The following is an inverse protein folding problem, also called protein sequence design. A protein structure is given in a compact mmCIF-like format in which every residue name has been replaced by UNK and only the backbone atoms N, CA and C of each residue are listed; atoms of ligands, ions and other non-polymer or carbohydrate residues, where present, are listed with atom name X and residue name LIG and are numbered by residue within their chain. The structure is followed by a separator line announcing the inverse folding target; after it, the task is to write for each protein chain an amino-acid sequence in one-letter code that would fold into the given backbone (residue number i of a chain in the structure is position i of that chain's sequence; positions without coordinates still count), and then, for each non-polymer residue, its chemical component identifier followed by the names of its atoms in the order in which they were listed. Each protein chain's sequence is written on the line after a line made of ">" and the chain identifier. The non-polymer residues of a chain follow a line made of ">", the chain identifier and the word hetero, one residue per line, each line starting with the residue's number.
data_IF_193957710005
#
_entry.id   IF_193957710005
#
_cell.length_a   1.000
_cell.length_b   1.000
_cell.length_c   1.000
_cell.angle_alpha   90.00
_cell.angle_beta   90.00
_cell.angle_gamma   90.00
#
_symmetry.space_group_name_H-M   'P 1'
#
loop_
_entity.id
_entity.type
_entity.pdbx_description
1 polymer ?
#
# COMPACT_ATOMS: atom_id res chain seq x y z
N UNK A 1 8.75 -13.43 -17.08
CA UNK A 1 8.02 -13.39 -15.51
C UNK A 1 8.79 -11.72 -15.06
N UNK A 2 8.43 -10.52 -15.94
CA UNK A 2 9.38 -9.53 -15.08
C UNK A 2 8.17 -8.15 -15.77
N UNK A 3 7.11 -7.92 -15.86
CA UNK A 3 6.23 -7.15 -15.81
C UNK A 3 5.65 -6.39 -14.44
N UNK A 4 5.66 -7.57 -13.44
CA UNK A 4 5.28 -6.57 -12.00
C UNK A 4 6.05 -5.35 -11.30
N UNK A 5 7.22 -5.51 -11.23
CA UNK A 5 7.53 -4.52 -10.73
C UNK A 5 7.38 -3.00 -11.36
N UNK A 6 6.95 -2.76 -12.64
CA UNK A 6 6.37 -1.85 -13.29
C UNK A 6 4.66 -1.39 -12.86
N UNK A 7 3.91 -2.43 -12.69
CA UNK A 7 2.71 -2.62 -12.13
C UNK A 7 2.05 -2.28 -10.71
N UNK A 8 3.18 -2.62 -9.85
CA UNK A 8 3.49 -2.33 -8.77
C UNK A 8 3.25 -0.45 -8.23
N UNK A 9 4.82 -0.01 -9.31
CA UNK A 9 5.17 1.44 -8.96
C UNK A 9 3.68 1.92 -9.30
N UNK A 10 2.77 1.67 -10.77
CA UNK A 10 1.73 2.30 -10.50
C UNK A 10 0.47 2.82 -9.98
N UNK A 11 0.33 1.26 -9.30
CA UNK A 11 -0.90 0.87 -8.45
C UNK A 11 -0.48 1.71 -7.04
N UNK A 12 1.05 1.88 -6.65
CA UNK A 12 1.08 2.61 -5.51
C UNK A 12 0.63 4.29 -5.39
N UNK A 13 1.07 4.46 -6.87
CA UNK A 13 1.17 6.23 -7.47
C UNK A 13 -0.46 6.43 -7.63
N UNK A 14 -1.43 5.65 -7.88
CA UNK A 14 -2.79 5.51 -7.88
C UNK A 14 -3.15 5.16 -6.38
N UNK A 15 -3.12 4.56 -5.77
CA UNK A 15 -3.51 4.35 -4.65
C UNK A 15 -3.08 6.01 -3.44
N UNK A 16 -1.78 6.52 -3.73
CA UNK A 16 -1.16 7.32 -2.94
C UNK A 16 -1.97 8.94 -3.61
N UNK A 17 -2.42 8.78 -5.18
CA UNK A 17 -3.26 9.76 -5.07
C UNK A 17 -4.60 9.64 -4.70
N UNK A 18 -5.37 8.49 -4.54
CA UNK A 18 -6.23 8.61 -3.64
C UNK A 18 -6.38 8.78 -2.41
N UNK A 19 -5.34 8.84 -1.85
CA UNK A 19 -4.67 9.45 -0.44
C UNK A 19 -4.79 10.62 -0.24
N UNK A 20 -4.23 11.17 -1.57
CA UNK A 20 -4.13 12.91 -1.40
C UNK A 20 -5.06 13.55 -1.75
N UNK A 21 -6.11 12.85 -2.66
CA UNK A 21 -7.55 13.45 -2.46
C UNK A 21 -8.27 13.57 -1.30
N UNK A 22 -8.27 12.43 -0.93
CA UNK A 22 -9.01 12.18 0.62
C UNK A 22 -8.13 13.12 1.56
N UNK A 23 -7.26 13.25 1.52
CA UNK A 23 -6.41 14.33 2.60
C UNK A 23 -6.86 15.81 1.98
N UNK A 24 -7.52 16.21 0.72
CA UNK A 24 -7.64 17.55 0.81
C UNK A 24 -9.60 17.96 1.57
N UNK A 25 -9.27 17.55 2.55
CA UNK A 25 -10.65 18.10 3.48
C UNK A 25 -10.72 17.41 4.17
N UNK A 26 -10.37 16.54 4.66
CA UNK A 26 -10.30 15.01 5.74
C UNK A 26 -8.84 15.16 6.47
N UNK A 27 -9.00 15.05 7.85
CA UNK A 27 -8.29 14.22 7.99
C UNK A 27 -7.68 12.88 8.04
N UNK A 28 -6.21 12.49 7.83
CA UNK A 28 -5.89 10.48 8.04
C UNK A 28 -6.35 10.03 9.17
N UNK A 29 -7.04 8.95 9.30
CA UNK A 29 -7.27 8.24 10.72
C UNK A 29 -7.13 6.55 9.83
N UNK A 30 -7.55 5.70 10.89
CA UNK A 30 -7.83 4.38 10.26
C UNK A 30 -9.35 4.39 9.34
N UNK A 31 -9.79 5.02 9.80
CA UNK A 31 -11.50 4.67 8.99
C UNK A 31 -11.13 5.28 7.66
N UNK A 32 -10.59 6.45 7.43
CA UNK A 32 -10.18 7.15 6.32
C UNK A 32 -9.25 6.27 5.32
N UNK A 33 -8.39 5.68 6.15
CA UNK A 33 -7.27 4.68 5.42
C UNK A 33 -7.98 3.57 4.80
N UNK A 34 -8.64 2.80 6.12
CA UNK A 34 -9.66 1.65 5.25
C UNK A 34 -10.07 2.16 4.19
N UNK A 35 -10.82 3.16 4.14
CA UNK A 35 -11.91 4.04 3.36
C UNK A 35 -11.13 4.08 1.63
N UNK A 36 -9.83 5.04 1.50
CA UNK A 36 -9.41 4.96 0.85
C UNK A 36 -9.02 3.73 0.29
N UNK A 37 -8.35 2.37 0.98
CA UNK A 37 -7.86 1.25 0.49
C UNK A 37 -9.39 0.65 0.09
N UNK A 38 -10.42 0.56 0.45
CA UNK A 38 -11.62 -0.08 -0.07
C UNK A 38 -11.46 0.31 -1.67
N UNK A 39 -11.71 1.68 -1.48
CA UNK A 39 -11.97 2.47 -3.32
C UNK A 39 -10.50 2.31 -3.82
N UNK A 40 -9.41 1.96 -3.55
CA UNK A 40 -8.26 1.15 -4.01
C UNK A 40 -8.37 -0.51 -4.69
N UNK A 41 -8.63 -0.91 -3.78
CA UNK A 41 -9.10 -2.71 -3.75
C UNK A 41 -10.24 -3.07 -4.64
N UNK A 42 -11.50 -2.15 -4.21
CA UNK A 42 -12.97 -2.30 -4.92
C UNK A 42 -12.79 -1.97 -6.38
N UNK A 43 -12.72 -0.84 -6.44
CA UNK A 43 -12.78 0.66 -7.82
C UNK A 43 -13.63 0.87 -7.00
N UNK A 44 -13.89 2.24 -7.90
CA UNK A 44 -14.69 3.78 -7.87
C UNK A 44 -16.08 3.18 -7.87
N UNK A 45 -16.75 2.08 -8.20
CA UNK A 45 -18.41 1.43 -8.62
C UNK A 45 -18.35 0.94 -7.42
N UNK A 46 -17.71 0.04 -6.49
CA UNK A 46 -18.00 -0.56 -5.95
C UNK A 46 -17.85 0.14 -4.56
N UNK A 47 -16.97 1.03 -4.11
CA UNK A 47 -17.17 2.00 -3.64
C UNK A 47 -18.11 3.45 -3.22
N UNK A 48 -18.64 3.52 -4.71
CA UNK A 48 -20.08 4.50 -4.86
C UNK A 48 -21.07 3.48 -3.70
N UNK A 49 -21.26 2.52 -4.15
CA UNK A 49 -22.34 1.66 -3.43
C UNK A 49 -22.14 1.45 -1.99
N UNK A 50 -20.75 1.16 -1.27
CA UNK A 50 -20.58 1.05 0.12
C UNK A 50 -20.40 2.46 0.59
N UNK A 51 -20.25 3.70 0.09
CA UNK A 51 -20.70 4.77 0.92
C UNK A 51 -21.46 5.95 -0.02
N UNK A 52 -22.22 5.78 -0.13
CA UNK A 52 -23.48 6.42 -1.09
C UNK A 52 -23.84 7.87 -0.65
N UNK A 53 -23.18 8.17 0.44
CA UNK A 53 -23.05 9.76 1.01
C UNK A 53 -22.28 10.41 0.80
N UNK A 54 -20.93 9.59 0.54
CA UNK A 54 -19.34 10.92 0.63
C UNK A 54 -19.75 11.39 -1.17
N UNK A 55 -20.66 12.08 -1.00
CA UNK A 55 -20.44 12.08 -2.62
C UNK A 55 -19.71 13.17 -2.96
N UNK A 56 -19.05 14.27 -2.07
CA UNK A 56 -17.92 15.10 -2.95
C UNK A 56 -16.75 14.24 -2.89
N UNK A 57 -16.13 13.27 -2.23
CA UNK A 57 -14.85 12.57 -2.76
C UNK A 57 -15.26 11.97 -3.87
N UNK A 58 -16.27 10.92 -3.58
CA UNK A 58 -17.01 10.10 -4.96
C UNK A 58 -17.10 11.20 -6.40
N UNK A 59 -17.80 12.12 -6.23
CA UNK A 59 -17.40 13.64 -7.21
C UNK A 59 -15.98 13.70 -8.20
N UNK A 60 -15.03 14.06 -7.18
CA UNK A 60 -13.63 14.63 -7.32
C UNK A 60 -13.02 13.84 -7.86
N UNK A 61 -13.40 11.95 -7.67
CA UNK A 61 -12.52 10.58 -8.36
C UNK A 61 -13.25 10.99 -9.77
N UNK A 62 -14.94 10.71 -9.62
CA UNK A 62 -15.54 10.74 -11.66
C UNK A 62 -15.00 12.06 -12.43
N UNK A 63 -14.48 12.90 -11.61
CA UNK A 63 -13.75 14.04 -12.50
C UNK A 63 -12.34 13.97 -13.05
N UNK A 64 -11.63 13.22 -11.83
CA UNK A 64 -10.16 12.95 -12.24
C UNK A 64 -10.04 11.75 -13.14
N UNK A 65 -11.35 10.60 -13.29
CA UNK A 65 -10.98 9.85 -13.88
C UNK A 65 -11.25 10.08 -15.59
N UNK A 66 -12.68 11.23 -15.00
CA UNK A 66 -13.08 11.74 -16.54
C UNK A 66 -11.85 12.61 -16.88
N UNK A 67 -11.22 13.16 -16.21
CA UNK A 67 -10.07 14.41 -17.24
C UNK A 67 -9.14 13.11 -17.30
N UNK A 68 -8.81 12.18 -16.84
CA UNK A 68 -7.97 11.30 -17.52
C UNK A 68 -8.43 10.05 -18.58
N UNK A 69 -9.39 9.60 -19.01
CA UNK A 69 -10.17 8.58 -19.75
C UNK A 69 -10.80 9.92 -20.84
N UNK A 70 -11.01 10.68 -20.58
CA UNK A 70 -11.58 11.52 -21.93
C UNK A 70 -11.94 13.33 -21.42
N UNK A 71 -10.40 13.75 -21.52
CA UNK A 71 -10.15 15.06 -21.69
C UNK A 71 -10.85 15.56 -22.59
N UNK A 72 -11.35 16.96 -22.05
CA UNK A 72 -12.05 18.14 -22.75
C UNK A 72 -10.70 18.62 -24.22
N UNK A 73 -10.61 18.03 -25.44
CA UNK A 73 -10.10 18.73 -26.49
C UNK A 73 -9.78 20.01 -26.57
N UNK A 74 -10.15 20.98 -25.99
CA UNK A 74 -10.31 22.25 -25.97
C UNK A 74 -9.84 22.90 -24.91
N UNK A 75 -9.01 22.50 -23.66
CA UNK A 75 -9.04 22.82 -22.60
C UNK A 75 -7.36 21.61 -22.10
N UNK A 76 -7.64 20.61 -22.39
CA UNK A 76 -6.63 19.46 -22.77
C UNK A 76 -5.88 18.72 -23.60
N UNK A 77 -5.03 19.56 -24.28
CA UNK A 77 -4.32 19.23 -25.62
C UNK A 77 -3.10 18.60 -25.38
N UNK A 78 -2.89 17.90 -24.40
CA UNK A 78 -1.63 16.65 -23.72
C UNK A 78 -1.82 15.86 -23.08
N UNK A 79 -1.03 14.63 -23.64
CA UNK A 79 -1.18 13.39 -22.48
C UNK A 79 -0.62 13.89 -21.02
N UNK A 80 -0.25 14.87 -21.06
CA UNK A 80 0.60 14.92 -19.46
C UNK A 80 -0.46 16.08 -19.10
N UNK A 81 -1.32 16.70 -19.89
CA UNK A 81 -2.17 17.57 -19.11
C UNK A 81 -3.70 16.83 -18.19
N UNK A 82 -3.92 15.88 -19.30
CA UNK A 82 -4.52 14.68 -18.71
C UNK A 82 -4.26 14.20 -17.69
N UNK A 83 -3.07 13.86 -17.11
CA UNK A 83 -2.69 13.26 -16.35
C UNK A 83 -2.64 13.95 -14.68
N UNK A 84 -2.43 15.29 -15.18
CA UNK A 84 -2.34 15.96 -13.91
C UNK A 84 -3.50 16.83 -13.44
N UNK A 85 -4.56 16.27 -12.60
CA UNK A 85 -5.89 16.59 -12.17
C UNK A 85 -5.92 17.83 -11.44
N UNK A 86 -4.83 17.47 -10.43
CA UNK A 86 -4.72 19.15 -9.38
C UNK A 86 -3.17 18.76 -8.71
N UNK A 87 -2.30 19.99 -8.46
CA UNK A 87 -0.82 19.42 -7.76
C UNK A 87 -1.01 18.44 -7.18
N UNK A 88 -1.93 17.88 -6.41
CA UNK A 88 -1.80 16.84 -5.19
C UNK A 88 -1.97 15.08 -5.68
N UNK A 89 -3.18 15.29 -6.77
CA UNK A 89 -3.39 14.10 -7.43
C UNK A 89 -3.24 14.50 -9.32
N UNK A 90 -1.62 13.32 -9.18
CA UNK A 90 -0.98 13.30 -10.80
C UNK A 90 -1.24 11.95 -11.24
N UNK A 91 -2.23 11.61 -11.97
CA UNK A 91 -2.20 9.99 -12.68
C UNK A 91 -1.86 9.51 -13.90
N UNK A 92 -0.42 9.72 -13.16
CA UNK A 92 1.11 9.09 -14.50
C UNK A 92 0.95 7.87 -14.56
N UNK A 93 -0.20 7.08 -15.21
CA UNK A 93 -0.31 5.67 -15.74
C UNK A 93 -1.41 6.02 -16.91
N UNK A 94 -1.63 4.54 -17.79
CA UNK A 94 -2.07 4.61 -19.19
C UNK A 94 -3.02 3.92 -18.99
N UNK A 95 -3.99 3.42 -17.59
CA UNK A 95 -5.48 2.40 -17.61
C UNK A 95 -6.14 3.71 -17.25
N UNK A 96 -7.46 2.99 -17.14
CA UNK A 96 -8.63 3.48 -16.34
C UNK A 96 -8.37 3.92 -14.77
N UNK A 97 -8.65 5.13 -14.10
CA UNK A 97 -8.01 5.36 -12.68
C UNK A 97 -9.41 4.79 -12.12
N UNK A 98 -8.84 4.00 -10.56
CA UNK A 98 -10.16 3.36 -9.53
C UNK A 98 -11.03 2.42 -10.01
N UNK A 99 -10.15 1.41 -11.00
CA UNK A 99 -10.95 0.57 -11.30
C UNK A 99 -10.91 -0.61 -10.42
N UNK A 100 -10.21 -0.63 -9.54
CA UNK A 100 -10.11 -1.67 -8.34
C UNK A 100 -8.53 -2.64 -8.79
N UNK A 101 -7.93 -3.23 -7.63
CA UNK A 101 -7.08 -4.27 -7.91
C UNK A 101 -7.35 -5.56 -7.09
N UNK A 102 -8.24 -6.01 -6.83
CA UNK A 102 -8.99 -7.09 -5.99
C UNK A 102 -8.53 -8.27 -6.68
N UNK A 103 -8.28 -8.45 -7.73
CA UNK A 103 -8.09 -9.86 -8.49
C UNK A 103 -6.96 -9.59 -8.22
N UNK A 104 -6.11 -8.82 -8.75
CA UNK A 104 -4.08 -9.56 -8.63
C UNK A 104 -3.85 -8.92 -7.16
N UNK A 105 -4.12 -8.12 -6.57
CA UNK A 105 -3.11 -7.80 -5.40
C UNK A 105 -4.17 -8.93 -4.53
N UNK A 106 -4.77 -9.29 -4.29
CA UNK A 106 -5.93 -10.59 -3.85
C UNK A 106 -5.54 -11.91 -3.69
N UNK A 107 -5.47 -12.13 -4.79
CA UNK A 107 -4.31 -13.23 -5.36
C UNK A 107 -2.82 -13.23 -5.18
N UNK A 108 -2.24 -12.45 -4.97
CA UNK A 108 -0.74 -12.20 -4.73
C UNK A 108 -0.76 -12.23 -3.32
N UNK A 109 -1.04 -11.37 -2.55
CA UNK A 109 -0.54 -11.21 -1.12
C UNK A 109 -1.64 -12.49 -0.78
N UNK A 110 -2.66 -13.16 -0.86
CA UNK A 110 -3.01 -14.37 -0.47
C UNK A 110 -2.14 -15.16 -0.31
N UNK A 111 -1.38 -15.52 -1.31
CA UNK A 111 -0.65 -16.87 -1.92
C UNK A 111 0.91 -16.67 -0.79
N UNK A 112 1.23 -15.21 -1.27
CA UNK A 112 2.49 -14.60 -0.05
C UNK A 112 2.33 -14.79 1.62
N UNK A 113 1.05 -14.54 1.85
CA UNK A 113 0.61 -14.79 3.21
C UNK A 113 0.56 -16.09 3.01
N UNK A 114 0.38 -17.06 2.40
CA UNK A 114 0.20 -18.56 3.19
C UNK A 114 1.92 -19.02 2.65
N UNK A 115 2.38 -18.70 1.95
CA UNK A 115 4.02 -19.09 2.11
C UNK A 115 4.60 -19.18 2.92
N UNK A 116 4.72 -17.39 3.56
CA UNK A 116 5.13 -16.78 4.98
C UNK A 116 4.48 -18.00 6.22
N UNK A 117 2.85 -17.87 6.39
CA UNK A 117 2.81 -18.42 7.64
C UNK A 117 2.72 -19.75 7.49
N UNK A 118 3.32 -20.69 6.42
CA UNK A 118 3.47 -22.12 6.62
C UNK A 118 5.31 -22.21 6.75
N UNK A 119 6.04 -21.23 6.30
CA UNK A 119 7.41 -21.36 6.44
C UNK A 119 7.37 -20.93 8.64
N UNK A 120 7.17 -19.65 8.86
CA UNK A 120 7.07 -19.06 9.91
C UNK A 120 6.65 -20.50 11.20
N UNK A 121 5.44 -21.12 10.55
CA UNK A 121 4.55 -21.93 11.39
C UNK A 121 5.28 -23.39 11.19
N UNK A 122 6.19 -23.58 10.01
CA UNK A 122 7.00 -24.99 9.77
C UNK A 122 7.29 -25.55 11.54
N UNK A 123 7.02 -27.17 11.28
CA UNK A 123 7.80 -27.73 12.61
C UNK A 123 8.79 -28.60 11.66
N UNK A 124 8.71 -28.72 10.92
CA UNK A 124 10.01 -29.62 10.19
C UNK A 124 11.05 -27.79 9.84
N UNK A 125 11.35 -27.16 9.96
CA UNK A 125 11.72 -26.08 10.01
C UNK A 125 12.20 -24.82 11.59
N UNK A 126 12.66 -26.47 12.53
CA UNK A 126 12.47 -25.72 13.72
C UNK A 126 12.76 -24.57 14.42
N UNK A 127 14.26 -24.25 13.68
CA UNK A 127 15.22 -23.22 13.54
C UNK A 127 14.47 -21.94 13.41
N UNK A 128 14.52 -20.77 14.04
CA UNK A 128 14.25 -19.22 13.47
C UNK A 128 15.25 -18.96 12.71
N UNK A 129 16.43 -19.48 12.13
CA UNK A 129 17.53 -18.84 11.90
C UNK A 129 17.12 -19.34 10.25
N UNK A 130 17.17 -20.59 10.24
CA UNK A 130 16.48 -21.39 9.12
C UNK A 130 15.21 -20.88 8.50
N UNK A 131 14.25 -21.06 9.32
CA UNK A 131 12.76 -19.74 8.69
C UNK A 131 13.05 -18.58 8.00
N UNK A 132 14.21 -18.11 8.52
CA UNK A 132 14.84 -16.55 8.29
C UNK A 132 15.01 -16.48 7.35
N UNK A 133 16.52 -17.36 6.99
CA UNK A 133 16.65 -17.55 5.21
C UNK A 133 15.86 -17.87 4.29
N UNK A 134 14.66 -18.79 4.54
CA UNK A 134 13.89 -18.85 3.32
C UNK A 134 12.68 -17.50 3.27
N UNK A 135 12.38 -16.98 4.43
CA UNK A 135 11.69 -15.13 4.31
C UNK A 135 12.68 -14.68 3.72
N UNK A 136 14.14 -14.51 4.02
CA UNK A 136 14.73 -13.62 3.91
C UNK A 136 14.84 -13.72 1.64
N UNK A 137 14.83 -14.91 1.24
CA UNK A 137 14.57 -15.28 -0.25
C UNK A 137 13.37 -14.63 -0.76
N UNK A 138 12.11 -15.21 -0.34
CA UNK A 138 11.30 -14.85 -0.94
C UNK A 138 10.67 -13.62 -0.41
N UNK A 139 10.91 -12.27 0.61
CA UNK A 139 11.31 -11.22 0.48
C UNK A 139 11.86 -10.23 -0.64
N UNK A 140 13.33 -11.33 -0.73
CA UNK A 140 14.20 -10.51 -1.76
C UNK A 140 13.33 -10.36 -3.23
N UNK A 141 12.84 -11.44 -3.53
CA UNK A 141 11.81 -11.23 -4.73
C UNK A 141 10.43 -9.79 -4.95
N UNK A 142 10.60 -9.22 -3.63
CA UNK A 142 9.31 -8.49 -3.14
C UNK A 142 10.28 -6.94 -3.83
N UNK A 143 9.36 -6.59 -4.79
CA UNK A 143 10.18 -5.10 -5.20
C UNK A 143 9.95 -3.64 -4.12
N UNK A 144 10.83 -2.95 -3.55
CA UNK A 144 10.27 -1.48 -2.74
C UNK A 144 8.84 -1.45 -2.55
N UNK A 145 8.30 -1.14 -3.90
CA UNK A 145 7.02 -1.04 -4.26
C UNK A 145 5.81 -1.93 -3.64
N UNK A 146 6.27 -3.03 -4.11
CA UNK A 146 5.67 -4.27 -3.10
C UNK A 146 5.49 -4.20 -1.95
N UNK A 147 6.16 -4.09 -1.67
CA UNK A 147 6.78 -3.79 -0.12
C UNK A 147 5.87 -2.73 0.59
N UNK A 148 5.93 -1.72 0.04
CA UNK A 148 4.52 -0.47 0.14
C UNK A 148 3.38 -0.86 0.29
N UNK A 149 2.86 -1.92 -0.80
CA UNK A 149 1.68 -2.05 -0.92
C UNK A 149 1.30 -2.87 -0.01
N UNK A 150 1.97 -3.87 0.22
CA UNK A 150 1.99 -4.99 1.27
C UNK A 150 1.61 -4.10 2.76
N UNK A 151 2.19 -3.44 3.37
CA UNK A 151 1.91 -1.97 4.29
C UNK A 151 0.79 -1.33 3.94
N UNK A 152 0.52 -1.30 2.94
CA UNK A 152 -0.39 -0.66 2.69
C UNK A 152 -2.02 -1.37 2.63
N UNK A 153 -1.57 -2.33 2.49
CA UNK A 153 -2.73 -3.85 2.74
C UNK A 153 -2.89 -3.71 3.95
N UNK A 154 -2.16 -4.01 4.77
CA UNK A 154 -2.03 -4.20 6.15
C UNK A 154 -2.85 -2.89 7.29
N UNK A 155 -2.38 -1.81 6.81
CA UNK A 155 -2.83 -0.62 7.23
C UNK A 155 -4.90 -0.12 6.92
N UNK A 156 -4.59 -0.90 5.54
CA UNK A 156 -6.45 -0.37 5.41
C UNK A 156 -7.47 -1.60 5.99
N UNK A 157 -6.07 -2.45 6.64
CA UNK A 157 -7.65 -3.85 7.02
C UNK A 157 -7.69 -5.19 6.55
N UNK A 158 -7.25 -5.41 5.44
CA UNK A 158 -7.52 -6.29 4.60
C UNK A 158 -6.36 -7.65 5.06
N UNK A 159 -4.95 -6.76 5.76
CA UNK A 159 -3.88 -7.73 5.72
C UNK A 159 -3.32 -7.86 7.34
N UNK A 160 -4.98 -7.41 8.17
CA UNK A 160 -4.83 -7.80 9.24
C UNK A 160 -4.18 -8.69 10.00
N UNK A 161 -4.22 -9.82 9.18
CA UNK A 161 -3.10 -11.51 9.79
C UNK A 161 -1.93 -11.31 9.24
N UNK A 162 -1.25 -10.18 8.54
CA UNK A 162 0.48 -10.13 9.04
C UNK A 162 1.15 -10.29 10.05
N UNK A 163 0.37 -8.77 11.02
CA UNK A 163 0.57 -8.06 11.88
C UNK A 163 -0.72 -8.43 12.79
N UNK A 164 -0.73 -8.80 14.33
CA UNK A 164 -1.62 -9.04 15.15
C UNK A 164 -1.03 -9.80 16.42
N UNK A 165 -2.04 -9.84 16.94
CA UNK A 165 -1.63 -10.46 18.62
C UNK A 165 -1.36 -12.07 18.57
N UNK A 166 -1.75 -12.51 16.98
CA UNK A 166 -1.25 -13.99 16.76
C UNK A 166 0.20 -14.00 15.64
N UNK A 167 0.27 -13.47 15.27
CA UNK A 167 1.11 -13.32 14.23
C UNK A 167 2.28 -12.06 14.59
N UNK A 168 3.17 -11.87 13.90
CA UNK A 168 3.90 -10.93 14.08
C UNK A 168 5.04 -11.19 12.76
N UNK A 169 4.53 -11.10 11.16
CA UNK A 169 5.18 -11.24 10.38
C UNK A 169 6.05 -10.39 9.30
N UNK A 170 5.53 -8.86 9.97
CA UNK A 170 5.92 -8.11 10.07
C UNK A 170 7.37 -7.57 10.58
N UNK A 171 7.07 -7.72 11.83
CA UNK A 171 7.78 -7.44 13.46
C UNK A 171 8.81 -8.15 13.38
N UNK A 172 8.67 -9.68 13.54
CA UNK A 172 9.02 -10.91 13.82
C UNK A 172 10.18 -11.35 12.76
N UNK A 173 9.70 -11.78 11.61
CA UNK A 173 10.33 -12.05 10.08
C UNK A 173 10.77 -10.74 9.35
N UNK A 174 10.96 -9.71 9.69
CA UNK A 174 10.77 -8.70 8.66
C UNK A 174 10.14 -8.34 6.88
N UNK A 175 9.20 -9.16 6.95
CA UNK A 175 8.69 -8.92 6.03
C UNK A 175 8.68 -7.95 4.86
N UNK A 176 8.58 -6.34 5.32
CA UNK A 176 8.61 -5.69 5.06
C UNK A 176 10.10 -4.65 5.33
N UNK A 177 11.22 -5.73 5.57
CA UNK A 177 12.26 -4.73 5.82
C UNK A 177 12.55 -3.75 4.98
N UNK A 178 12.48 -3.78 3.38
CA UNK A 178 13.18 -2.91 2.72
C UNK A 178 12.26 -1.71 2.79
N UNK A 179 11.54 -1.83 2.92
CA UNK A 179 10.41 -0.66 3.26
C UNK A 179 11.04 0.71 2.94
N UNK A 180 10.91 1.79 1.82
CA UNK A 180 11.19 3.35 1.15
C UNK A 180 10.33 4.25 2.13
N UNK A 181 10.89 4.43 2.93
CA UNK A 181 10.17 5.91 4.00
C UNK A 181 9.89 6.83 3.56
N UNK A 182 10.93 7.30 2.29
CA UNK A 182 11.38 8.85 1.71
C UNK A 182 10.44 8.89 0.93
N UNK A 183 9.85 7.20 0.28
CA UNK A 183 9.10 7.78 -0.80
C UNK A 183 7.33 7.28 -0.41
N UNK A 184 7.13 7.19 1.06
CA UNK A 184 5.84 7.09 1.38
C UNK A 184 5.03 8.20 1.26
N UNK A 185 3.76 8.28 0.93
CA UNK A 185 2.73 9.00 1.37
C UNK A 185 3.21 9.64 2.83
N UNK A 186 3.36 11.16 2.61
CA UNK A 186 3.54 11.70 4.10
C UNK A 186 2.62 12.25 4.42
N UNK A 187 2.18 11.18 5.79
CA UNK A 187 0.78 11.41 6.72
C UNK A 187 1.39 11.03 8.22
N UNK A 188 1.07 11.82 9.03
CA UNK A 188 1.10 11.33 10.27
C UNK A 188 0.55 10.16 10.99
N UNK A 189 -0.87 9.69 10.58
CA UNK A 189 -1.06 8.41 10.67
C UNK A 189 -0.04 6.72 9.95
N UNK A 190 0.67 7.33 9.28
CA UNK A 190 1.22 6.40 8.23
C UNK A 190 2.57 6.09 9.20
N UNK A 191 3.20 7.43 9.51
CA UNK A 191 4.22 7.37 10.65
C UNK A 191 4.20 7.28 11.67
N UNK A 192 2.91 6.94 11.97
CA UNK A 192 3.12 6.32 13.54
C UNK A 192 3.17 5.17 13.69
N UNK A 193 2.32 4.63 12.75
CA UNK A 193 1.81 3.18 12.39
C UNK A 193 3.43 2.40 12.01
N UNK A 194 4.27 2.77 11.14
CA UNK A 194 5.50 2.74 10.35
C UNK A 194 6.73 2.98 12.07
N UNK A 195 6.34 3.73 13.69
CA UNK A 195 6.76 3.73 14.08
C UNK A 195 6.24 2.80 15.39
N UNK A 196 5.23 2.08 15.46
CA UNK A 196 4.73 0.94 15.94
C UNK A 196 5.51 -0.35 15.62
N UNK A 197 5.70 -0.66 14.59
CA UNK A 197 6.29 -1.65 13.67
C UNK A 197 7.79 -1.54 14.14
N UNK A 198 8.08 -0.39 14.32
CA UNK A 198 9.40 -0.10 14.77
C UNK A 198 9.87 -0.45 16.18
N UNK A 199 9.16 -0.10 16.83
CA UNK A 199 8.94 -0.63 18.10
C UNK A 199 8.37 -1.90 18.67
N UNK A 200 7.30 -2.88 17.98
CA UNK A 200 7.19 -3.83 18.34
C UNK A 200 7.79 -4.70 18.86
N UNK A 201 7.68 -5.12 20.08
CA UNK A 201 8.44 -6.32 20.83
C UNK A 201 8.61 -7.58 19.97
N UNK A 202 9.34 -8.22 19.66
CA UNK A 202 9.85 -9.94 19.18
C UNK A 202 10.55 -10.66 19.64
N UNK A 203 10.16 -11.55 19.72
CA UNK A 203 10.95 -13.01 20.61
C UNK A 203 12.56 -13.12 20.13
N UNK A 204 12.70 -13.43 18.55
CA UNK A 204 13.93 -14.04 17.86
C UNK A 204 14.41 -12.66 17.06
N UNK A 205 13.78 -12.17 16.57
CA UNK A 205 14.44 -11.24 15.28
C UNK A 205 15.96 -10.45 15.87
N UNK A 206 16.68 -10.48 15.33
CA UNK A 206 18.29 -9.88 15.89
C UNK A 206 18.37 -8.33 14.52
N UNK A 207 18.25 -7.44 15.48
CA UNK A 207 19.00 -6.35 14.65
C UNK A 207 17.90 -5.54 14.13
N UNK A 208 17.91 -4.18 13.62
CA UNK A 208 16.45 -3.05 13.24
C UNK A 208 15.07 -4.23 11.90
N UNK A 209 14.30 -3.45 12.51
CA UNK A 209 12.98 -3.96 12.11
C UNK A 209 13.68 -3.52 9.99
N UNK A 210 13.93 -2.01 9.82
CA UNK A 210 13.58 -1.49 8.36
C UNK A 210 15.35 -1.51 8.36
N UNK A 211 15.59 -1.49 7.14
CA UNK A 211 17.12 -1.56 6.53
C UNK A 211 17.77 -0.31 6.40
N UNK A 212 16.98 0.66 6.20
CA UNK A 212 17.29 2.31 6.07
C UNK A 212 16.47 2.54 7.47
N UNK A 213 17.17 2.13 8.66
CA UNK A 213 16.34 2.69 9.90
C UNK A 213 17.00 4.42 10.25
N UNK A 214 16.23 5.09 9.37
CA UNK A 214 16.74 6.88 9.98
C UNK A 214 15.36 7.28 10.96
N UNK A 215 15.94 6.40 12.13
CA UNK A 215 15.28 7.19 13.50
C UNK A 215 15.51 8.92 13.14
N UNK A 216 14.14 9.30 13.53
CA UNK A 216 13.51 10.71 14.27
C UNK A 216 14.17 11.66 13.21
N UNK A 217 14.40 11.51 11.60
CA UNK A 217 15.47 12.48 10.43
C UNK A 217 13.97 12.90 9.87
N UNK A 218 13.08 12.63 10.05
CA UNK A 218 11.90 13.90 9.52
C UNK A 218 10.45 14.03 10.29
N UNK A 219 11.17 14.32 11.84
CA UNK A 219 10.11 15.08 13.17
C UNK A 219 10.79 16.50 13.29
N UNK A 220 11.56 16.95 12.43
CA UNK A 220 11.70 18.37 12.67
C UNK A 220 11.40 18.69 11.05
#
# INVERSE_FOLDING_TARGET
>A
MTQFPLHSLVMKKEFETILAIYSNGNQMDRQGFEKCYKLFFFGLTEFEKSYPHDTSFIEVLYNARRNHEQPSKQSITTNKARKEFSQTAQLYFNYKPYSGHEQRLGHYFRHLFLTVKTIANSELIPSYEQKMKFLKILRAQLSNHEQVLLFYNWLGGFGNNWENDKNSFFAEYGMIHNLPHNTLFHDKYITDNINHLRNTKVNYRKGNMFEIDRGNAYLN
#
